data_IF_605103727602
#
_entry.id   IF_605103727602
#
_cell.length_a   1.000
_cell.length_b   1.000
_cell.length_c   1.000
_cell.angle_alpha   90.00
_cell.angle_beta   90.00
_cell.angle_gamma   90.00
#
_symmetry.space_group_name_H-M   'P 1'
#
loop_
_entity.id
_entity.type
_entity.pdbx_description
1 polymer ?
#
# COMPACT_ATOMS: atom_id res chain seq x y z
N UNK A 1 -20.13 -2.65 -54.39
CA UNK A 1 -20.36 -3.52 -55.39
C UNK A 1 -21.41 -4.22 -55.88
N UNK A 2 -22.33 -4.65 -55.13
CA UNK A 2 -23.81 -5.21 -55.29
C UNK A 2 -24.69 -4.84 -55.92
N UNK A 3 -25.17 -3.03 -55.69
CA UNK A 3 -25.94 -2.60 -56.47
C UNK A 3 -25.50 -2.43 -57.83
N UNK A 4 -24.29 -2.33 -58.14
CA UNK A 4 -23.64 -2.07 -59.61
C UNK A 4 -23.73 -3.28 -60.58
N UNK A 5 -24.42 -4.99 -59.68
CA UNK A 5 -24.10 -5.87 -60.28
C UNK A 5 -25.96 -5.94 -60.56
N UNK A 6 -26.55 -5.77 -59.43
CA UNK A 6 -28.32 -5.45 -59.28
C UNK A 6 -28.46 -4.60 -60.69
N UNK A 7 -27.82 -3.62 -60.95
CA UNK A 7 -28.28 -2.59 -61.97
C UNK A 7 -27.95 -3.21 -63.30
N UNK A 8 -26.96 -4.21 -63.68
CA UNK A 8 -26.47 -4.11 -64.51
C UNK A 8 -27.42 -5.68 -65.08
N UNK A 9 -27.74 -6.80 -63.84
CA UNK A 9 -28.90 -7.62 -64.52
C UNK A 9 -30.11 -7.34 -64.74
N UNK A 10 -30.94 -6.07 -64.09
CA UNK A 10 -31.60 -4.94 -64.45
C UNK A 10 -32.14 -4.62 -66.29
N UNK A 11 -30.95 -4.17 -66.32
CA UNK A 11 -30.22 -3.76 -67.82
C UNK A 11 -30.68 -4.56 -68.62
N UNK A 12 -29.95 -5.86 -68.27
CA UNK A 12 -29.87 -6.90 -69.26
C UNK A 12 -31.24 -7.91 -69.37
N UNK A 13 -32.41 -8.07 -68.16
CA UNK A 13 -33.46 -8.46 -68.45
C UNK A 13 -33.87 -7.10 -68.77
N UNK A 14 -34.15 -5.95 -68.96
CA UNK A 14 -34.71 -5.08 -69.70
C UNK A 14 -34.40 -4.93 -71.21
N UNK A 15 -33.33 -5.25 -71.71
CA UNK A 15 -33.01 -5.61 -73.06
C UNK A 15 -33.49 -6.68 -73.89
N UNK A 16 -33.56 -8.07 -72.59
CA UNK A 16 -34.35 -9.37 -72.80
C UNK A 16 -35.65 -9.26 -73.17
N UNK A 17 -36.39 -8.42 -72.50
CA UNK A 17 -37.52 -8.54 -72.77
C UNK A 17 -38.16 -7.32 -73.59
N UNK A 18 -37.45 -6.33 -74.01
CA UNK A 18 -37.42 -5.13 -75.35
C UNK A 18 -37.48 -6.75 -76.99
N UNK A 19 -36.54 -7.44 -76.66
CA UNK A 19 -35.99 -8.36 -77.79
C UNK A 19 -37.07 -9.25 -77.90
N UNK A 20 -38.44 -9.70 -77.19
CA UNK A 20 -39.80 -10.28 -77.22
C UNK A 20 -40.98 -9.52 -78.43
N UNK A 21 -40.43 -8.51 -78.50
CA UNK A 21 -41.92 -7.17 -78.70
C UNK A 21 -41.59 -7.28 -80.45
N UNK A 22 -40.87 -7.66 -80.93
CA UNK A 22 -41.52 -7.92 -82.10
C UNK A 22 -41.29 -8.91 -83.01
N UNK A 23 -42.11 -9.91 -82.87
CA UNK A 23 -42.47 -11.18 -83.59
C UNK A 23 -43.61 -11.83 -83.78
N UNK A 24 -44.06 -11.56 -85.10
CA UNK A 24 -45.57 -11.89 -85.67
C UNK A 24 -45.80 -13.20 -85.37
N UNK A 25 -47.22 -13.73 -85.02
CA UNK A 25 -47.82 -14.47 -84.86
C UNK A 25 -48.05 -16.18 -86.35
N UNK A 26 -46.71 -16.80 -86.28
CA UNK A 26 -47.01 -18.13 -87.14
C UNK A 26 -47.63 -19.58 -86.36
N UNK A 27 -48.94 -19.87 -86.37
CA UNK A 27 -49.10 -21.32 -86.07
C UNK A 27 -48.53 -22.35 -85.89
N UNK A 28 -47.97 -22.80 -84.72
CA UNK A 28 -46.77 -24.32 -84.67
C UNK A 28 -46.05 -24.11 -83.42
N UNK A 29 -45.25 -25.12 -82.94
CA UNK A 29 -44.20 -24.80 -81.87
C UNK A 29 -43.25 -24.52 -82.22
N UNK A 30 -43.08 -22.91 -82.06
CA UNK A 30 -41.77 -22.23 -82.27
C UNK A 30 -40.13 -22.49 -82.18
N UNK A 31 -40.05 -23.64 -82.59
CA UNK A 31 -38.96 -24.59 -81.83
C UNK A 31 -37.56 -23.47 -82.34
N UNK A 32 -37.29 -22.50 -83.48
CA UNK A 32 -36.55 -21.79 -83.67
C UNK A 32 -36.30 -19.94 -82.27
N UNK A 33 -37.93 -19.68 -81.74
CA UNK A 33 -37.45 -18.71 -80.57
C UNK A 33 -37.42 -19.74 -79.40
N UNK A 34 -37.88 -20.77 -79.16
CA UNK A 34 -37.35 -21.35 -77.87
C UNK A 34 -35.66 -21.92 -78.09
N UNK A 35 -35.07 -22.14 -78.67
CA UNK A 35 -34.15 -21.97 -79.24
C UNK A 35 -32.88 -20.75 -78.78
N UNK A 36 -33.71 -19.49 -79.06
CA UNK A 36 -33.16 -18.36 -79.07
C UNK A 36 -33.12 -17.66 -77.69
N UNK A 37 -34.23 -18.45 -77.00
CA UNK A 37 -34.84 -17.75 -75.42
C UNK A 37 -33.49 -18.77 -75.04
N UNK A 38 -33.21 -20.19 -75.50
CA UNK A 38 -32.45 -21.48 -74.47
C UNK A 38 -31.16 -20.48 -74.62
N UNK A 39 -30.60 -19.93 -75.59
CA UNK A 39 -29.35 -19.06 -76.11
C UNK A 39 -29.24 -18.28 -74.82
N UNK A 40 -30.19 -17.02 -75.08
CA UNK A 40 -30.23 -15.76 -74.25
C UNK A 40 -30.33 -16.50 -72.92
N UNK A 41 -31.05 -17.22 -72.37
CA UNK A 41 -30.86 -17.73 -70.76
C UNK A 41 -29.40 -18.58 -70.34
N UNK A 42 -28.73 -19.33 -70.99
CA UNK A 42 -27.46 -19.66 -71.14
C UNK A 42 -26.44 -18.84 -70.90
N UNK A 43 -26.08 -17.53 -71.94
CA UNK A 43 -25.73 -16.51 -71.56
C UNK A 43 -25.66 -15.79 -70.58
N UNK A 44 -27.05 -15.56 -70.01
CA UNK A 44 -27.12 -14.93 -68.85
C UNK A 44 -26.61 -15.90 -67.35
N UNK A 45 -26.79 -17.24 -67.59
CA UNK A 45 -26.20 -18.04 -66.57
C UNK A 45 -25.13 -17.95 -66.78
N UNK A 46 -24.25 -18.05 -68.05
CA UNK A 46 -22.99 -18.22 -67.73
C UNK A 46 -22.55 -17.02 -67.31
N UNK A 47 -22.85 -15.57 -67.85
CA UNK A 47 -22.04 -14.52 -67.21
C UNK A 47 -22.31 -14.00 -65.81
N UNK A 48 -23.84 -14.70 -64.90
CA UNK A 48 -23.87 -14.52 -63.67
C UNK A 48 -23.10 -16.08 -63.41
N UNK A 49 -22.59 -16.59 -63.46
CA UNK A 49 -21.60 -17.58 -63.18
C UNK A 49 -20.41 -17.34 -62.81
N UNK A 50 -19.88 -16.69 -63.60
CA UNK A 50 -18.89 -15.95 -63.92
C UNK A 50 -18.40 -14.86 -63.25
N UNK A 51 -19.39 -13.78 -63.18
CA UNK A 51 -19.47 -12.46 -62.50
C UNK A 51 -19.71 -12.89 -60.74
N UNK A 52 -20.61 -13.88 -60.68
CA UNK A 52 -20.72 -14.45 -58.54
C UNK A 52 -19.70 -15.45 -58.27
N UNK A 53 -19.04 -16.08 -59.32
CA UNK A 53 -18.14 -17.11 -58.82
C UNK A 53 -17.17 -16.34 -57.24
N UNK A 54 -16.65 -15.23 -58.25
CA UNK A 54 -15.50 -14.66 -57.30
C UNK A 54 -16.08 -13.80 -56.40
N UNK A 55 -16.96 -13.04 -55.57
CA UNK A 55 -17.33 -12.05 -54.83
C UNK A 55 -18.12 -13.16 -53.95
N UNK A 56 -18.28 -14.10 -54.27
CA UNK A 56 -19.57 -15.63 -53.24
C UNK A 56 -18.36 -16.18 -52.39
N UNK A 57 -17.18 -16.74 -53.62
CA UNK A 57 -16.29 -17.50 -53.07
C UNK A 57 -15.63 -16.54 -51.68
N UNK A 58 -15.33 -15.27 -52.15
CA UNK A 58 -14.54 -14.41 -51.02
C UNK A 58 -15.37 -14.21 -50.17
N UNK A 59 -16.87 -14.23 -49.44
CA UNK A 59 -17.59 -13.50 -48.59
C UNK A 59 -17.82 -15.18 -48.03
N UNK A 60 -17.66 -16.29 -48.63
CA UNK A 60 -17.51 -17.50 -47.17
C UNK A 60 -16.55 -17.96 -46.87
N UNK A 61 -15.41 -17.50 -47.92
CA UNK A 61 -14.01 -17.81 -47.17
C UNK A 61 -13.63 -16.36 -46.15
N UNK A 62 -14.47 -15.37 -45.99
CA UNK A 62 -13.85 -13.94 -45.00
C UNK A 62 -14.93 -14.76 -44.13
N UNK A 63 -16.04 -15.11 -44.14
CA UNK A 63 -17.21 -16.05 -43.12
C UNK A 63 -16.46 -16.85 -42.46
N UNK A 64 -16.22 -18.13 -42.64
CA UNK A 64 -15.33 -18.93 -42.70
C UNK A 64 -13.70 -18.72 -41.93
N UNK A 65 -13.23 -17.68 -42.14
CA UNK A 65 -11.90 -16.69 -41.43
C UNK A 65 -12.67 -16.43 -40.09
N UNK A 66 -13.20 -15.60 -40.26
CA UNK A 66 -13.97 -14.59 -38.94
C UNK A 66 -14.62 -15.71 -37.95
N UNK A 67 -14.79 -16.90 -38.40
CA UNK A 67 -15.75 -17.98 -37.58
C UNK A 67 -14.51 -18.83 -37.04
N UNK A 68 -13.45 -18.89 -37.25
CA UNK A 68 -12.05 -19.40 -37.25
C UNK A 68 -11.43 -18.57 -35.91
N UNK A 69 -11.66 -17.55 -36.46
CA UNK A 69 -10.35 -16.78 -35.69
C UNK A 69 -11.58 -16.37 -34.32
N UNK A 70 -12.83 -16.17 -34.57
CA UNK A 70 -13.86 -16.11 -33.20
C UNK A 70 -13.30 -17.24 -32.03
N UNK A 71 -13.49 -18.87 -32.55
CA UNK A 71 -13.04 -19.71 -31.99
C UNK A 71 -11.40 -19.74 -31.21
N UNK A 72 -11.04 -18.95 -32.69
CA UNK A 72 -9.08 -19.32 -31.57
C UNK A 72 -9.22 -18.21 -30.58
N UNK A 73 -9.73 -17.21 -30.64
CA UNK A 73 -10.05 -15.92 -29.89
C UNK A 73 -10.03 -15.97 -28.41
N UNK A 74 -12.11 -17.23 -28.60
CA UNK A 74 -12.34 -17.74 -27.40
C UNK A 74 -11.57 -18.70 -27.32
N UNK A 75 -10.69 -19.76 -27.55
CA UNK A 75 -10.08 -20.85 -26.78
C UNK A 75 -9.11 -20.20 -26.08
N UNK A 76 -8.10 -18.77 -26.57
CA UNK A 76 -7.08 -18.24 -26.22
C UNK A 76 -7.58 -17.52 -24.97
N UNK A 77 -8.76 -16.54 -24.85
CA UNK A 77 -9.28 -15.91 -23.75
C UNK A 77 -9.43 -17.31 -22.77
N UNK A 78 -9.75 -18.23 -22.93
CA UNK A 78 -9.96 -19.33 -21.95
C UNK A 78 -8.83 -19.82 -21.17
N UNK A 79 -8.04 -19.95 -22.08
CA UNK A 79 -6.75 -20.91 -21.57
C UNK A 79 -6.28 -19.17 -20.96
N UNK A 80 -5.79 -18.07 -20.85
CA UNK A 80 -5.31 -17.09 -20.35
C UNK A 80 -6.30 -17.03 -19.42
N UNK A 81 -7.40 -17.10 -18.96
CA UNK A 81 -8.44 -16.83 -17.86
C UNK A 81 -7.70 -18.21 -16.82
N UNK A 82 -7.68 -19.61 -17.49
CA UNK A 82 -7.49 -20.61 -16.51
C UNK A 82 -5.89 -20.05 -15.96
N UNK A 83 -4.97 -19.80 -16.88
CA UNK A 83 -3.81 -19.78 -16.44
C UNK A 83 -3.76 -18.66 -15.17
N UNK A 84 -4.27 -17.55 -15.48
CA UNK A 84 -4.52 -16.40 -14.28
C UNK A 84 -5.44 -16.98 -13.20
N UNK A 85 -6.06 -17.91 -13.18
CA UNK A 85 -6.91 -18.23 -12.28
C UNK A 85 -5.77 -19.52 -11.21
N UNK A 86 -5.30 -20.12 -11.82
CA UNK A 86 -4.22 -21.08 -11.30
C UNK A 86 -3.33 -20.15 -10.75
N UNK A 87 -2.57 -19.15 -11.21
CA UNK A 87 -1.72 -18.28 -10.54
C UNK A 87 -2.13 -17.70 -9.36
N UNK A 88 -3.57 -17.27 -9.14
CA UNK A 88 -4.27 -16.73 -8.22
C UNK A 88 -4.16 -17.66 -7.04
N UNK A 89 -4.92 -19.27 -7.68
CA UNK A 89 -5.15 -19.88 -6.91
C UNK A 89 -3.49 -20.38 -6.10
N UNK A 90 -2.70 -20.62 -6.87
CA UNK A 90 -1.15 -20.65 -6.06
C UNK A 90 -0.68 -19.70 -5.53
N UNK A 91 -0.82 -18.66 -5.66
CA UNK A 91 -0.07 -17.32 -4.41
C UNK A 91 -1.19 -17.23 -3.72
N UNK A 92 -2.79 -17.99 -3.41
CA UNK A 92 -3.50 -17.63 -2.35
C UNK A 92 -3.25 -18.88 -1.63
N UNK A 93 -2.41 -20.13 -2.06
CA UNK A 93 -2.42 -21.24 -0.93
C UNK A 93 -0.75 -20.65 -0.32
N UNK A 94 -0.22 -19.98 -1.05
CA UNK A 94 1.18 -19.68 -0.59
C UNK A 94 0.82 -18.36 0.31
N UNK A 95 -0.06 -17.75 0.32
CA UNK A 95 -0.65 -16.88 1.42
C UNK A 95 -0.71 -17.21 2.52
N UNK A 96 -1.28 -18.53 3.13
CA UNK A 96 -1.22 -19.27 4.33
C UNK A 96 -0.27 -19.44 5.28
N UNK A 97 1.17 -19.59 4.19
CA UNK A 97 2.19 -20.03 5.14
C UNK A 97 3.13 -18.73 5.38
N UNK A 98 3.10 -17.77 4.05
CA UNK A 98 3.71 -16.48 4.75
C UNK A 98 3.27 -15.43 5.99
N UNK A 99 1.52 -15.78 5.97
CA UNK A 99 0.66 -15.79 7.13
C UNK A 99 1.35 -16.08 8.39
N UNK A 100 1.32 -17.28 8.08
CA UNK A 100 1.90 -18.47 9.66
C UNK A 100 3.24 -18.02 10.04
N UNK A 101 4.25 -17.78 9.05
CA UNK A 101 5.89 -17.06 8.93
C UNK A 101 5.59 -15.82 9.83
N UNK A 102 4.99 -14.93 8.89
CA UNK A 102 4.51 -13.38 9.84
C UNK A 102 4.06 -13.71 11.06
N UNK A 103 3.55 -14.30 11.21
CA UNK A 103 2.56 -14.67 13.00
C UNK A 103 3.87 -15.08 13.95
N UNK A 104 4.51 -16.23 13.53
CA UNK A 104 5.86 -16.65 14.32
C UNK A 104 6.50 -15.63 14.35
N UNK A 105 7.26 -14.84 13.33
CA UNK A 105 8.26 -13.63 13.54
C UNK A 105 7.90 -13.03 14.67
N UNK A 106 6.30 -12.20 14.35
CA UNK A 106 5.35 -11.29 15.58
C UNK A 106 5.89 -11.74 16.66
N UNK A 107 5.32 -12.99 16.90
CA UNK A 107 5.34 -13.58 18.01
C UNK A 107 6.76 -13.32 19.19
N UNK A 108 7.69 -14.30 18.46
CA UNK A 108 8.96 -14.20 18.57
C UNK A 108 9.68 -12.90 18.94
N UNK A 109 9.58 -11.96 18.14
CA UNK A 109 9.84 -10.55 18.08
C UNK A 109 8.74 -9.86 19.63
N UNK A 110 7.93 -10.24 19.64
CA UNK A 110 7.21 -9.36 20.77
C UNK A 110 7.82 -10.41 22.12
N UNK A 111 8.37 -11.23 22.37
CA UNK A 111 8.47 -12.15 23.49
C UNK A 111 10.04 -11.20 23.67
N UNK A 112 10.78 -11.33 22.81
CA UNK A 112 12.11 -11.14 22.78
C UNK A 112 12.10 -9.16 23.40
N UNK A 113 11.05 -8.42 22.68
CA UNK A 113 11.41 -7.24 23.04
C UNK A 113 10.51 -6.95 24.62
N UNK A 114 9.56 -7.86 24.99
CA UNK A 114 9.29 -7.99 26.33
C UNK A 114 9.95 -8.40 27.19
N UNK A 115 11.02 -9.44 26.87
CA UNK A 115 12.33 -9.28 27.90
C UNK A 115 13.01 -8.38 28.21
N UNK A 116 13.74 -7.62 26.70
CA UNK A 116 13.99 -6.76 26.89
C UNK A 116 13.82 -5.08 27.64
N UNK A 117 12.26 -5.11 27.23
CA UNK A 117 11.29 -4.10 28.22
C UNK A 117 11.87 -4.41 30.23
N UNK A 118 11.65 -5.52 30.37
CA UNK A 118 11.68 -6.49 31.80
C UNK A 118 13.27 -5.98 32.27
N UNK A 119 13.90 -6.42 31.43
CA UNK A 119 15.36 -5.90 31.75
C UNK A 119 15.71 -4.48 31.98
N UNK A 120 15.17 -4.01 31.05
CA UNK A 120 15.41 -2.45 31.11
C UNK A 120 14.90 -1.80 32.15
N UNK A 121 13.31 -1.95 32.45
CA UNK A 121 12.89 -2.01 33.72
C UNK A 121 13.47 -1.92 35.16
N UNK A 122 13.84 -2.86 35.46
CA UNK A 122 14.75 -4.02 36.36
C UNK A 122 15.86 -2.92 36.63
N UNK A 123 16.80 -2.59 35.57
CA UNK A 123 17.66 -1.46 35.53
C UNK A 123 17.35 -0.51 36.40
N UNK A 124 16.16 0.25 35.45
CA UNK A 124 15.84 1.52 36.16
C UNK A 124 15.53 1.85 37.17
N UNK A 125 14.72 0.74 37.66
CA UNK A 125 14.34 0.61 39.02
C UNK A 125 15.45 0.60 40.01
N UNK A 126 16.46 -0.47 39.68
CA UNK A 126 18.26 -0.66 40.97
C UNK A 126 18.31 1.03 40.60
N UNK A 127 18.52 1.71 39.84
CA UNK A 127 18.95 2.90 39.22
C UNK A 127 18.50 3.94 39.85
N UNK A 128 16.88 4.29 39.79
CA UNK A 128 15.91 4.77 41.28
C UNK A 128 16.77 4.43 42.19
N UNK A 129 16.26 3.17 42.68
CA UNK A 129 16.53 2.73 44.17
C UNK A 129 17.94 3.40 44.67
N UNK A 130 19.33 3.45 44.03
CA UNK A 130 20.59 3.54 44.26
C UNK A 130 20.17 5.48 44.82
N UNK A 131 19.73 6.13 43.35
CA UNK A 131 19.54 7.28 43.45
C UNK A 131 18.78 7.84 44.82
N UNK A 132 17.51 7.03 45.27
CA UNK A 132 17.25 7.64 46.06
C UNK A 132 17.46 7.48 47.44
N UNK A 133 18.54 6.39 47.86
CA UNK A 133 19.31 5.85 48.87
C UNK A 133 20.26 6.97 49.20
N UNK A 134 21.02 7.15 47.87
CA UNK A 134 21.79 8.36 48.37
C UNK A 134 21.33 9.66 48.42
N UNK A 135 19.92 10.16 47.89
CA UNK A 135 19.88 11.48 48.33
C UNK A 135 19.37 11.37 49.69
N UNK A 136 18.75 10.61 50.30
CA UNK A 136 18.26 10.10 51.45
C UNK A 136 19.40 10.15 52.34
N UNK A 137 20.85 9.58 52.21
CA UNK A 137 21.63 9.91 52.89
C UNK A 137 21.93 11.45 52.87
N UNK A 138 22.35 11.93 51.82
CA UNK A 138 22.78 13.05 51.55
C UNK A 138 21.60 14.16 52.86
N UNK A 139 20.92 14.31 52.47
CA UNK A 139 19.20 14.75 53.48
C UNK A 139 19.22 14.69 54.71
N UNK A 140 19.72 13.41 55.35
CA UNK A 140 20.27 12.82 56.84
C UNK A 140 21.62 13.74 57.02
N UNK A 141 22.32 13.33 56.34
CA UNK A 141 23.84 14.79 56.68
C UNK A 141 23.49 15.86 57.08
N UNK A 142 22.42 16.33 55.75
CA UNK A 142 22.72 18.36 56.42
C UNK A 142 21.42 18.44 57.37
N UNK A 143 20.53 17.29 57.51
CA UNK A 143 19.95 17.57 58.78
C UNK A 143 20.64 17.53 60.23
N UNK A 144 21.66 16.39 60.07
CA UNK A 144 21.96 16.27 61.64
C UNK A 144 23.04 17.55 61.42
N UNK A 145 23.70 17.92 60.40
CA UNK A 145 24.52 19.00 60.26
C UNK A 145 23.95 20.46 61.07
N UNK A 146 22.60 20.78 60.64
CA UNK A 146 21.56 21.93 60.78
C UNK A 146 21.48 22.01 62.32
N UNK A 147 21.09 20.47 62.71
CA UNK A 147 20.47 20.22 64.02
C UNK A 147 22.10 20.62 64.99
N UNK A 148 22.99 20.11 64.94
CA UNK A 148 24.06 20.29 65.00
C UNK A 148 24.81 21.95 65.84
N UNK A 149 24.25 22.79 64.53
CA UNK A 149 24.67 24.59 64.67
C UNK A 149 23.19 24.73 65.41
N UNK A 150 22.15 24.74 64.91
CA UNK A 150 21.24 24.92 65.94
C UNK A 150 21.69 24.45 67.70
N UNK A 151 22.01 22.92 67.98
CA UNK A 151 22.34 22.74 69.11
C UNK A 151 23.57 23.74 70.01
N UNK A 152 24.38 23.67 68.98
CA UNK A 152 25.59 24.32 69.64
C UNK A 152 25.48 25.96 69.70
N UNK A 153 24.60 26.79 68.67
CA UNK A 153 23.73 27.88 69.00
C UNK A 153 23.01 28.36 70.57
N UNK A 154 21.84 27.46 70.68
CA UNK A 154 21.38 27.15 72.01
C UNK A 154 22.66 26.79 73.25
N UNK A 155 23.34 25.86 73.06
CA UNK A 155 24.55 26.17 74.06
C UNK A 155 25.02 26.79 74.31
N UNK A 156 25.32 27.76 73.63
CA UNK A 156 26.38 29.27 73.47
C UNK A 156 25.47 30.10 74.09
N UNK A 157 23.81 30.30 73.30
CA UNK A 157 23.02 30.96 74.39
C UNK A 157 22.96 31.15 75.97
N UNK A 158 22.75 29.78 76.17
CA UNK A 158 22.77 29.40 77.42
C UNK A 158 24.33 29.60 78.10
N UNK A 159 24.74 29.49 77.75
CA UNK A 159 26.35 29.85 78.40
C UNK A 159 26.67 31.02 78.69
N UNK A 160 26.18 31.92 77.68
CA UNK A 160 26.38 33.31 77.26
C UNK A 160 25.40 33.61 78.88
N UNK A 161 24.00 33.58 78.86
CA UNK A 161 23.52 34.00 79.72
C UNK A 161 23.80 33.40 81.56
N UNK A 162 24.59 31.89 81.30
CA UNK A 162 24.89 31.97 82.92
C UNK A 162 26.01 32.82 82.83
N UNK A 163 27.33 32.81 82.03
CA UNK A 163 28.25 33.93 82.41
C UNK A 163 27.74 35.20 83.01
N UNK A 164 26.79 35.85 81.81
CA UNK A 164 25.92 37.01 82.75
C UNK A 164 25.13 37.25 83.85
N UNK A 165 24.94 36.08 84.60
CA UNK A 165 24.17 35.93 85.70
C UNK A 165 25.23 35.81 86.83
N UNK A 166 26.61 34.92 86.38
CA UNK A 166 27.57 34.57 87.00
C UNK A 166 28.64 35.56 87.80
N UNK A 167 28.81 36.70 86.39
CA UNK A 167 29.84 37.52 86.63
C UNK A 167 29.80 38.42 87.97
N UNK A 168 30.95 38.70 88.31
CA UNK A 168 31.06 39.52 89.85
C UNK A 168 32.06 40.60 88.99
N UNK A 169 31.74 42.07 89.98
CA UNK A 169 32.78 43.02 89.82
C UNK A 169 34.25 42.73 89.23
N UNK A 170 34.86 42.26 90.06
CA UNK A 170 36.19 41.80 90.13
C UNK A 170 36.65 40.87 89.01
N UNK A 171 35.67 40.04 88.37
CA UNK A 171 36.22 39.55 87.12
C UNK A 171 36.27 40.59 86.40
N UNK A 172 34.77 41.32 86.15
CA UNK A 172 35.21 42.11 85.06
C UNK A 172 36.59 42.74 84.79
N UNK A 173 36.99 43.21 85.93
CA UNK A 173 38.25 44.11 86.11
C UNK A 173 39.24 43.54 85.54
N UNK A 174 39.20 42.24 86.31
CA UNK A 174 40.63 41.08 85.36
C UNK A 174 40.35 40.98 84.29
N UNK A 175 39.37 40.86 83.69
CA UNK A 175 39.20 40.50 81.91
C UNK A 175 39.51 41.65 81.36
N UNK A 176 39.35 43.13 81.47
CA UNK A 176 39.36 44.24 81.38
C UNK A 176 41.05 44.70 81.05
N UNK A 177 41.52 44.17 82.38
CA UNK A 177 42.88 43.99 81.99
C UNK A 177 44.01 42.70 81.51
N UNK A 178 43.30 42.19 81.16
CA UNK A 178 43.97 41.52 80.36
C UNK A 178 43.26 41.21 79.00
N UNK A 179 42.49 41.91 78.74
CA UNK A 179 42.50 42.04 77.32
C UNK A 179 43.27 43.56 76.83
N UNK A 180 42.91 44.17 77.51
CA UNK A 180 44.80 45.30 77.51
C UNK A 180 45.79 44.99 77.05
N UNK A 181 46.12 43.83 77.90
CA UNK A 181 47.80 43.40 77.91
C UNK A 181 47.82 42.27 76.64
N UNK A 182 46.73 41.76 76.08
CA UNK A 182 46.77 40.98 74.90
C UNK A 182 46.78 42.07 73.96
N UNK A 183 46.05 42.86 73.74
CA UNK A 183 45.86 44.16 72.82
C UNK A 183 47.24 44.27 72.85
N UNK A 184 47.89 45.03 74.36
CA UNK A 184 49.58 45.47 73.95
C UNK A 184 50.62 44.18 73.47
N UNK A 185 50.38 42.45 73.47
CA UNK A 185 51.17 41.52 72.99
C UNK A 185 50.80 41.46 71.41
N UNK A 186 49.68 42.09 70.62
CA UNK A 186 49.40 41.90 69.62
C UNK A 186 49.90 43.20 68.42
N UNK A 187 50.24 44.16 69.02
CA UNK A 187 50.38 45.55 68.53
C UNK A 187 51.82 45.58 68.80
N UNK A 188 52.61 44.76 69.70
CA UNK A 188 54.04 44.66 69.51
C UNK A 188 54.74 43.73 68.24
#
# INVERSE_FOLDING_TARGET
MIPVLSAAFLAFAAAAFASEAAGGHHGGIPWGDIVKQFVNFAILVGALVYFLKKPLSSFLKERSEMLRKSIEDASRAREEAAAKLAAIETRVAGLAGEIAEMNRKMEAEADDEALRIHAAAQAEIERVRVQAQFSADQEVKKAREELRREAAALATGAAEEIVRKAMTPEDQERLVRENIEKIREVVR
#
